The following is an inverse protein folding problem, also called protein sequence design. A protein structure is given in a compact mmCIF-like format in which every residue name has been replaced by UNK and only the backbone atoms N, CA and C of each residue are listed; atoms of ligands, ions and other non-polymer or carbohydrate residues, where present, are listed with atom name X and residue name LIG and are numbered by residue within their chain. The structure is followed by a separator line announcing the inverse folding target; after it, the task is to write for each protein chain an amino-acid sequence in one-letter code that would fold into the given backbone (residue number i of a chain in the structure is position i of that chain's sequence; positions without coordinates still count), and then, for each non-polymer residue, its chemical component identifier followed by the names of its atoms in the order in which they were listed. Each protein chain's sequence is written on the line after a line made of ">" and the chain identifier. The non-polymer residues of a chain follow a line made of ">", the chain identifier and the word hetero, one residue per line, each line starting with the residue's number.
data_IF_852220062980
#
_entry.id   IF_852220062980
#
_cell.length_a   1.000
_cell.length_b   1.000
_cell.length_c   1.000
_cell.angle_alpha   90.00
_cell.angle_beta   90.00
_cell.angle_gamma   90.00
#
_symmetry.space_group_name_H-M   'P 1'
#
loop_
_entity.id
_entity.type
_entity.pdbx_description
1 polymer ?
#
# COMPACT_ATOMS: atom_id res chain seq x y z
N UNK A 1 -15.31 8.04 -7.56
CA UNK A 1 -16.09 6.88 -7.09
C UNK A 1 -15.76 5.82 -7.24
N UNK A 2 -14.94 5.37 -6.37
CA UNK A 2 -14.01 4.28 -5.80
C UNK A 2 -14.10 4.05 -4.81
N UNK A 3 -14.66 4.48 -3.62
CA UNK A 3 -14.57 4.60 -2.02
C UNK A 3 -15.55 3.61 -1.66
N UNK A 4 -16.00 2.76 -1.87
CA UNK A 4 -17.60 2.15 -1.23
C UNK A 4 -17.86 0.94 -1.35
N UNK A 5 -16.48 0.05 -1.51
CA UNK A 5 -16.59 -1.75 -2.03
C UNK A 5 -15.47 -2.04 -0.76
N UNK A 6 -15.18 -1.82 -0.07
CA UNK A 6 -14.21 -2.86 1.37
C UNK A 6 -15.08 -2.18 3.10
N UNK A 7 -16.56 -1.99 2.84
CA UNK A 7 -17.05 -2.01 3.93
C UNK A 7 -18.43 -3.40 3.89
N UNK A 8 -17.72 -4.13 3.70
CA UNK A 8 -18.97 -5.30 3.59
C UNK A 8 -18.03 -7.24 3.54
N UNK A 9 -17.92 -7.09 4.85
CA UNK A 9 -17.53 -8.64 5.47
C UNK A 9 -17.38 -9.30 6.80
N UNK A 10 -17.86 -8.37 7.55
CA UNK A 10 -18.25 -8.35 9.23
C UNK A 10 -19.52 -8.84 9.89
N UNK A 11 -20.71 -8.38 8.97
CA UNK A 11 -21.83 -7.96 9.59
C UNK A 11 -22.37 -9.22 8.73
N UNK A 12 -22.33 -10.73 8.59
CA UNK A 12 -23.30 -11.89 9.09
C UNK A 12 -22.14 -13.06 9.71
N UNK A 13 -22.81 -13.12 10.83
CA UNK A 13 -22.51 -14.79 11.47
C UNK A 13 -22.17 -13.93 12.95
N UNK A 14 -23.31 -13.71 14.01
CA UNK A 14 -23.24 -13.73 14.78
C UNK A 14 -24.27 -13.50 15.97
N UNK A 15 -25.81 -13.91 15.45
CA UNK A 15 -26.39 -13.95 16.10
C UNK A 15 -28.03 -14.92 15.83
N UNK A 16 -26.73 -16.77 16.08
CA UNK A 16 -28.23 -17.73 16.23
C UNK A 16 -27.80 -18.20 17.65
N UNK A 17 -28.47 -17.33 18.51
CA UNK A 17 -28.68 -17.95 20.10
C UNK A 17 -29.43 -18.89 20.13
N UNK A 18 -28.81 -20.05 19.63
CA UNK A 18 -30.05 -20.97 20.20
C UNK A 18 -30.26 -21.61 21.63
N UNK A 19 -31.21 -21.32 22.41
CA UNK A 19 -31.99 -21.71 23.39
C UNK A 19 -32.09 -23.03 23.15
N UNK A 20 -31.78 -23.65 23.03
CA UNK A 20 -32.92 -25.18 22.70
C UNK A 20 -31.71 -26.60 23.44
N UNK A 21 -32.26 -26.90 25.00
CA UNK A 21 -32.08 -28.18 25.66
C UNK A 21 -32.03 -29.26 25.03
N UNK A 22 -31.21 -30.21 24.57
CA UNK A 22 -31.41 -31.26 24.48
C UNK A 22 -30.65 -32.65 22.91
N UNK A 23 -30.22 -32.86 22.84
CA UNK A 23 -29.93 -34.60 21.83
C UNK A 23 -29.87 -34.03 21.04
N UNK A 24 -28.83 -35.15 19.99
CA UNK A 24 -28.55 -35.33 18.99
C UNK A 24 -26.94 -34.44 18.36
N UNK A 25 -25.86 -35.60 18.82
CA UNK A 25 -24.74 -35.23 17.85
C UNK A 25 -25.22 -35.47 16.33
N UNK A 26 -24.24 -35.27 15.78
CA UNK A 26 -23.75 -35.19 14.25
C UNK A 26 -24.59 -34.70 12.84
N UNK A 27 -24.59 -33.52 13.37
CA UNK A 27 -24.13 -32.11 12.35
C UNK A 27 -22.87 -31.38 12.34
N UNK A 28 -22.05 -31.19 11.09
CA UNK A 28 -21.30 -30.27 11.02
C UNK A 28 -19.46 -30.51 10.73
N UNK A 29 -19.27 -32.02 9.60
CA UNK A 29 -17.81 -31.32 9.44
C UNK A 29 -17.64 -31.46 8.27
N UNK A 30 -18.99 -30.96 7.35
CA UNK A 30 -18.99 -30.63 5.52
C UNK A 30 -18.88 -29.21 5.82
N UNK A 31 -19.57 -27.96 6.49
CA UNK A 31 -19.91 -26.86 6.55
C UNK A 31 -17.78 -26.42 6.70
N UNK A 32 -17.59 -26.71 7.77
CA UNK A 32 -15.88 -26.29 8.08
C UNK A 32 -14.89 -26.22 6.84
N UNK A 33 -14.66 -27.59 6.33
CA UNK A 33 -14.01 -27.80 5.28
C UNK A 33 -14.36 -26.81 4.23
N UNK A 34 -15.87 -26.53 4.31
CA UNK A 34 -16.29 -25.21 2.85
C UNK A 34 -16.08 -24.21 3.07
N UNK A 35 -15.82 -23.46 3.87
CA UNK A 35 -15.14 -22.01 4.91
C UNK A 35 -13.61 -21.87 4.50
N UNK A 36 -12.62 -23.07 4.89
CA UNK A 36 -11.65 -23.18 4.87
C UNK A 36 -11.14 -23.23 3.04
N UNK A 37 -11.89 -23.44 2.15
CA UNK A 37 -11.68 -23.55 0.67
C UNK A 37 -11.58 -22.46 0.39
N UNK A 38 -12.78 -21.43 0.64
CA UNK A 38 -12.70 -20.43 0.13
C UNK A 38 -11.82 -19.37 0.54
N UNK A 39 -11.77 -19.60 2.04
CA UNK A 39 -10.82 -18.75 2.26
C UNK A 39 -9.30 -18.91 1.68
N UNK A 40 -9.17 -20.11 1.16
CA UNK A 40 -7.85 -20.47 0.31
C UNK A 40 -7.70 -19.91 -0.84
N UNK A 41 -8.83 -20.03 -1.35
CA UNK A 41 -9.33 -18.84 -2.72
C UNK A 41 -9.10 -17.50 -3.17
N UNK A 42 -9.39 -17.19 -1.91
CA UNK A 42 -9.56 -15.82 -1.64
C UNK A 42 -7.95 -14.99 -1.38
N UNK A 43 -7.15 -15.67 -0.86
CA UNK A 43 -5.91 -15.39 -0.98
C UNK A 43 -5.13 -15.45 -1.96
N UNK A 44 -5.69 -16.61 -2.87
CA UNK A 44 -5.03 -16.63 -4.07
C UNK A 44 -5.33 -16.09 -5.41
N UNK A 45 -6.24 -15.41 -5.27
CA UNK A 45 -6.51 -14.00 -6.22
C UNK A 45 -6.53 -13.25 -5.78
N UNK A 46 -6.08 -12.54 -4.50
CA UNK A 46 -4.93 -11.62 -3.97
C UNK A 46 -4.18 -11.66 -4.58
N UNK A 47 -3.04 -12.49 -3.99
CA UNK A 47 -2.08 -12.53 -4.55
C UNK A 47 -1.61 -12.83 -6.32
N UNK A 48 -2.54 -13.46 -6.61
CA UNK A 48 -2.54 -13.32 -8.40
C UNK A 48 -3.21 -11.52 -9.02
N UNK A 49 -3.52 -11.06 -8.31
CA UNK A 49 -3.96 -9.59 -8.59
C UNK A 49 -2.97 -8.86 -8.32
N UNK A 50 -2.70 -9.24 -6.78
CA UNK A 50 -1.18 -8.48 -6.67
C UNK A 50 -0.11 -8.40 -7.37
N UNK A 51 0.10 -9.66 -8.08
CA UNK A 51 1.52 -9.84 -9.19
C UNK A 51 1.23 -8.92 -10.71
N UNK A 52 0.04 -9.05 -10.77
CA UNK A 52 -0.43 -8.27 -12.06
C UNK A 52 -0.18 -6.57 -11.73
N UNK A 53 -1.03 -6.38 -10.84
CA UNK A 53 -0.37 -4.72 -10.76
C UNK A 53 0.85 -4.24 -10.14
N UNK A 54 1.79 -5.42 -9.47
CA UNK A 54 3.57 -5.35 -9.60
C UNK A 54 3.96 -4.75 -10.89
N UNK A 55 3.91 -6.35 -11.23
CA UNK A 55 4.29 -5.92 -13.06
C UNK A 55 3.96 -4.64 -13.54
N UNK A 56 2.73 -4.20 -13.74
CA UNK A 56 2.69 -3.05 -14.48
C UNK A 56 2.76 -1.76 -13.66
N UNK A 57 3.33 -1.66 -12.54
CA UNK A 57 3.93 -0.67 -11.86
C UNK A 57 5.25 -0.86 -12.50
N UNK A 58 6.20 -2.04 -12.28
CA UNK A 58 7.11 -2.10 -12.97
C UNK A 58 7.81 -1.62 -14.43
N UNK A 59 6.43 -1.82 -15.04
CA UNK A 59 6.69 -1.85 -16.61
C UNK A 59 6.81 0.18 -16.85
N UNK A 60 5.30 0.89 -16.24
CA UNK A 60 5.53 2.36 -16.26
C UNK A 60 6.54 3.03 -15.23
N UNK A 61 7.46 2.18 -14.49
CA UNK A 61 7.96 3.07 -13.31
C UNK A 61 9.26 3.15 -14.05
N UNK A 62 9.53 1.87 -14.94
CA UNK A 62 11.08 1.76 -15.71
C UNK A 62 10.77 2.56 -17.49
N UNK A 63 9.10 2.54 -17.71
CA UNK A 63 8.84 3.61 -18.95
C UNK A 63 9.07 5.14 -18.16
N UNK A 64 8.81 5.64 -17.15
CA UNK A 64 8.96 6.87 -16.70
C UNK A 64 10.53 7.15 -16.52
N UNK A 65 11.01 6.66 -16.02
CA UNK A 65 12.79 6.76 -15.84
C UNK A 65 13.39 6.73 -17.27
N UNK A 66 12.96 5.95 -18.41
CA UNK A 66 14.03 6.43 -19.20
C UNK A 66 15.17 5.57 -19.34
N UNK A 67 15.22 4.68 -18.59
CA UNK A 67 16.72 3.69 -18.48
C UNK A 67 17.33 4.65 -17.46
N UNK A 68 17.09 5.46 -16.67
CA UNK A 68 17.98 6.22 -15.42
C UNK A 68 17.89 4.86 -14.30
N UNK A 69 18.71 5.16 -13.57
CA UNK A 69 18.33 4.31 -12.34
C UNK A 69 17.28 4.98 -11.10
N UNK A 70 16.24 3.81 -10.91
CA UNK A 70 15.40 3.92 -9.96
C UNK A 70 16.06 3.95 -8.58
N UNK A 71 15.80 5.11 -7.55
CA UNK A 71 16.44 4.75 -6.43
C UNK A 71 15.72 4.03 -5.72
N UNK A 72 16.29 2.95 -4.97
CA UNK A 72 15.39 2.10 -4.36
C UNK A 72 16.41 1.98 -3.46
N UNK A 73 16.05 1.64 -2.38
CA UNK A 73 16.71 1.56 -0.72
C UNK A 73 15.99 -0.14 -0.25
N UNK A 74 17.05 -1.02 -0.45
CA UNK A 74 16.89 -2.45 -0.01
C UNK A 74 16.33 -2.33 1.42
N UNK A 75 15.12 -2.82 1.49
CA UNK A 75 14.18 -3.01 3.11
C UNK A 75 14.81 -3.70 3.40
N UNK A 76 15.71 -3.47 4.32
CA UNK A 76 16.77 -4.52 5.33
C UNK A 76 15.31 -4.73 6.63
N UNK A 77 14.13 -4.11 7.13
CA UNK A 77 13.18 -4.62 7.94
C UNK A 77 11.75 -4.61 7.75
N UNK A 78 11.48 -4.97 6.82
CA UNK A 78 9.65 -4.10 6.33
C UNK A 78 8.59 -5.01 7.00
N UNK A 79 8.62 -5.26 8.28
CA UNK A 79 7.71 -5.36 8.73
C UNK A 79 6.61 -4.53 9.78
N UNK A 80 7.03 -3.17 10.16
CA UNK A 80 6.72 -2.27 10.77
C UNK A 80 5.77 -1.44 9.87
N UNK A 81 4.61 -2.05 9.87
CA UNK A 81 3.07 -1.41 9.49
C UNK A 81 3.51 -0.05 9.42
N UNK A 82 4.04 1.27 9.36
CA UNK A 82 4.01 2.64 9.38
C UNK A 82 2.74 3.39 8.49
N UNK A 83 2.36 3.84 8.81
CA UNK A 83 0.92 4.57 7.92
C UNK A 83 1.77 5.47 7.76
N UNK A 84 1.22 5.88 6.30
CA UNK A 84 1.28 6.73 5.39
C UNK A 84 2.53 8.02 5.62
N UNK A 85 3.22 8.10 6.59
CA UNK A 85 3.71 9.71 6.43
C UNK A 85 5.57 8.79 6.77
N UNK A 86 6.42 9.62 6.02
CA UNK A 86 7.75 10.08 6.31
C UNK A 86 8.08 10.72 7.32
N UNK A 87 8.66 10.06 8.21
CA UNK A 87 9.39 10.24 9.48
C UNK A 87 10.09 11.86 9.17
N UNK A 88 9.84 12.67 9.57
CA UNK A 88 10.13 14.10 9.88
C UNK A 88 11.04 14.33 11.30
N UNK A 89 11.93 14.08 11.59
CA UNK A 89 12.23 14.75 12.85
C UNK A 89 11.89 16.12 13.02
N UNK A 90 11.39 15.93 14.59
CA UNK A 90 10.36 17.15 14.84
C UNK A 90 11.04 18.87 14.92
N UNK A 91 12.39 19.06 15.03
CA UNK A 91 13.70 20.31 15.22
C UNK A 91 13.23 20.33 13.44
N UNK A 92 12.88 20.11 11.94
CA UNK A 92 12.73 20.08 10.78
C UNK A 92 12.26 21.11 10.38
N UNK A 93 12.89 22.70 9.94
CA UNK A 93 11.55 23.41 9.94
C UNK A 93 11.54 23.58 8.67
N UNK A 94 10.22 24.19 8.19
CA UNK A 94 9.20 24.04 7.54
C UNK A 94 9.99 24.57 6.17
N UNK A 95 10.81 25.43 5.98
CA UNK A 95 11.39 25.93 5.05
C UNK A 95 12.61 24.68 4.16
N UNK A 96 13.07 24.06 5.33
CA UNK A 96 13.86 22.56 4.85
C UNK A 96 13.51 21.49 4.93
N UNK A 97 12.14 21.54 4.70
CA UNK A 97 11.48 20.14 4.66
C UNK A 97 11.50 19.76 2.78
N UNK A 98 11.21 20.40 2.08
CA UNK A 98 11.91 19.79 0.80
C UNK A 98 12.74 19.62 0.64
N UNK A 99 14.09 20.23 1.06
CA UNK A 99 15.28 19.75 1.18
C UNK A 99 15.54 18.08 1.46
N UNK A 100 15.18 18.08 2.64
CA UNK A 100 15.03 16.54 3.69
C UNK A 100 14.52 15.84 3.01
N UNK A 101 12.97 15.68 2.27
CA UNK A 101 12.90 14.96 1.66
C UNK A 101 13.11 14.38 0.18
N UNK A 102 13.75 15.18 -0.59
CA UNK A 102 14.44 15.26 -2.03
C UNK A 102 15.90 14.43 -1.38
N UNK A 103 16.47 14.56 -0.67
CA UNK A 103 17.24 13.91 -0.10
C UNK A 103 17.19 12.52 0.25
N UNK A 104 16.54 12.35 1.24
CA UNK A 104 15.50 10.91 1.39
C UNK A 104 15.57 9.95 0.23
N UNK A 105 14.30 10.89 -0.92
CA UNK A 105 13.68 9.84 -1.86
C UNK A 105 14.95 9.85 -2.57
N UNK A 106 15.93 10.45 -3.50
CA UNK A 106 16.66 10.33 -3.88
C UNK A 106 17.69 8.99 -3.27
N UNK A 107 17.71 9.03 -1.70
CA UNK A 107 18.62 8.09 -1.22
C UNK A 107 17.44 6.78 -1.13
N UNK A 108 16.31 6.67 -1.83
CA UNK A 108 15.71 5.71 -1.57
C UNK A 108 14.28 5.15 -1.14
N UNK A 109 14.18 6.22 -0.17
CA UNK A 109 13.27 6.03 0.81
C UNK A 109 12.10 6.11 0.24
N UNK A 110 10.99 4.70 0.42
CA UNK A 110 9.55 5.29 -0.77
C UNK A 110 8.78 6.43 0.17
N UNK A 111 8.32 6.37 1.82
CA UNK A 111 7.56 7.00 1.72
C UNK A 111 8.09 8.67 1.27
N UNK A 112 9.72 9.11 1.77
CA UNK A 112 9.98 10.03 1.00
C UNK A 112 9.58 10.63 -0.33
N UNK A 113 10.14 9.43 -1.17
CA UNK A 113 9.78 9.68 -2.78
C UNK A 113 8.16 10.47 -2.47
N UNK A 114 7.39 9.63 -1.69
CA UNK A 114 5.70 9.48 -2.18
C UNK A 114 5.77 11.17 -1.77
N UNK A 115 5.76 11.40 -0.64
CA UNK A 115 5.63 13.01 0.26
C UNK A 115 6.76 14.24 -1.01
N UNK A 116 7.66 13.53 -1.37
CA UNK A 116 8.41 14.58 -2.38
C UNK A 116 7.64 14.35 -3.63
N UNK A 117 7.12 13.49 -4.31
CA UNK A 117 6.03 13.63 -5.52
C UNK A 117 4.67 14.48 -5.04
N UNK A 118 4.72 14.32 -3.84
CA UNK A 118 3.42 15.34 -3.83
C UNK A 118 3.90 16.95 -3.61
N UNK A 119 5.09 17.62 -3.49
CA UNK A 119 5.55 18.70 -2.69
C UNK A 119 6.09 19.21 -4.44
N UNK A 120 6.29 18.02 -5.53
CA UNK A 120 6.58 18.53 -6.69
C UNK A 120 5.09 18.57 -7.70
N UNK A 121 4.47 18.07 -7.39
CA UNK A 121 2.49 17.93 -7.99
C UNK A 121 2.27 19.51 -7.42
N UNK A 122 2.42 19.95 -6.22
CA UNK A 122 1.53 21.18 -5.78
C UNK A 122 2.28 22.09 -5.60
N UNK A 123 3.60 21.92 -5.52
CA UNK A 123 4.30 23.32 -5.52
C UNK A 123 4.46 24.24 -3.90
N UNK A 124 4.31 23.19 -3.07
CA UNK A 124 4.13 23.50 -1.80
C UNK A 124 5.91 23.72 -1.36
N UNK A 125 6.01 24.12 -0.11
CA UNK A 125 7.22 24.67 0.55
C UNK A 125 8.52 25.23 -0.36
N UNK A 126 7.82 26.12 -1.76
CA UNK A 126 8.93 26.64 -2.59
C UNK A 126 9.92 26.22 -3.43
N UNK A 127 9.05 25.18 -4.04
CA UNK A 127 9.71 24.05 -4.76
C UNK A 127 8.73 24.12 -6.24
N UNK A 128 9.47 24.23 -7.27
CA UNK A 128 8.81 24.70 -8.64
C UNK A 128 7.64 23.41 -8.89
N UNK A 129 6.77 23.67 -9.15
CA UNK A 129 5.93 22.95 -9.90
C UNK A 129 6.14 21.63 -10.94
N UNK A 130 6.33 20.32 -10.99
CA UNK A 130 7.18 19.67 -11.92
C UNK A 130 6.50 18.45 -11.36
N UNK A 131 5.05 18.20 -12.65
CA UNK A 131 3.95 17.37 -12.92
C UNK A 131 4.65 15.92 -13.34
N UNK A 132 5.86 15.51 -14.07
CA UNK A 132 6.65 15.17 -15.10
C UNK A 132 7.28 14.28 -13.48
N UNK A 133 8.22 14.67 -12.98
CA UNK A 133 9.18 14.80 -11.68
C UNK A 133 8.28 13.80 -10.69
N UNK A 134 7.40 14.80 -10.63
CA UNK A 134 6.18 14.29 -9.52
C UNK A 134 5.78 12.75 -9.71
N UNK A 135 5.54 12.11 -11.36
CA UNK A 135 4.76 11.27 -11.65
C UNK A 135 6.18 9.91 -11.65
N UNK A 136 7.15 10.54 -11.64
CA UNK A 136 8.71 9.46 -11.39
C UNK A 136 8.94 8.93 -10.02
N UNK A 137 8.84 10.18 -9.18
CA UNK A 137 9.05 9.79 -7.71
C UNK A 137 7.67 8.99 -7.15
N UNK A 138 6.55 8.91 -7.63
CA UNK A 138 5.39 8.25 -7.04
C UNK A 138 5.72 7.20 -7.53
N UNK A 139 6.10 6.70 -9.17
CA UNK A 139 6.12 5.61 -9.92
C UNK A 139 7.19 4.96 -9.27
N UNK A 140 8.17 5.29 -8.62
CA UNK A 140 9.10 4.79 -7.59
C UNK A 140 8.82 3.96 -6.09
N UNK A 141 7.89 4.68 -5.52
CA UNK A 141 7.35 4.50 -4.40
C UNK A 141 6.57 3.25 -4.61
N UNK A 142 5.66 3.44 -5.56
CA UNK A 142 5.01 2.43 -5.70
C UNK A 142 5.81 0.93 -6.00
N UNK A 143 6.76 1.01 -6.58
CA UNK A 143 7.40 0.39 -7.23
C UNK A 143 8.25 -0.88 -6.11
N UNK A 144 8.63 0.11 -4.91
CA UNK A 144 8.30 -0.59 -3.90
C UNK A 144 7.87 -0.99 -2.86
N UNK A 145 6.64 -0.76 -3.18
CA UNK A 145 5.29 -1.58 -2.48
C UNK A 145 4.64 -0.84 -1.89
N UNK A 146 4.69 0.77 -1.83
CA UNK A 146 4.33 1.39 -1.12
C UNK A 146 3.33 2.65 -2.30
N UNK A 147 1.60 1.95 -1.87
CA UNK A 147 0.67 2.18 -2.99
C UNK A 147 -0.19 3.29 -2.42
N UNK A 148 0.00 4.21 -1.40
CA UNK A 148 -0.57 5.12 -0.88
C UNK A 148 -1.42 6.14 -2.14
#
# INVERSE_FOLDING_TARGET
>A
RILTMIFNATCFFFLSLALTNGVGAFVSNRSFLWQEKRSRLCLLQNEKVNYSIAKDIARVTQELWNGDEIPTKENEDSLILLEGDARLEMDVPFSERVAYFRSEALGGCPYSQHSYALLLWSGFGGEEKDAQASAKFHAAAAFQNHLD
#
